data_IF_830641287663
#
_entry.id   IF_830641287663
#
_cell.length_a   1.000
_cell.length_b   1.000
_cell.length_c   1.000
_cell.angle_alpha   90.00
_cell.angle_beta   90.00
_cell.angle_gamma   90.00
#
_symmetry.space_group_name_H-M   'P 1'
#
loop_
_entity.id
_entity.type
_entity.pdbx_description
1 polymer ?
#
# COMPACT_ATOMS: atom_id res chain seq x y z
N UNK A 1 11.52 -18.28 15.34
CA UNK A 1 11.96 -17.06 14.07
C UNK A 1 10.98 -16.69 13.27
N UNK A 2 10.21 -16.42 12.85
CA UNK A 2 8.78 -16.11 11.79
C UNK A 2 9.84 -15.35 10.52
N UNK A 3 10.14 -15.94 9.64
CA UNK A 3 10.60 -15.48 8.60
C UNK A 3 9.86 -14.13 8.03
N UNK A 4 10.30 -12.68 8.10
CA UNK A 4 9.50 -11.80 7.40
C UNK A 4 9.42 -12.36 5.55
N UNK A 5 8.04 -12.28 5.20
CA UNK A 5 8.07 -12.54 4.02
C UNK A 5 7.65 -10.87 3.23
N UNK A 6 8.32 -11.21 2.09
CA UNK A 6 7.73 -9.32 1.30
C UNK A 6 7.93 -10.09 -0.35
N UNK A 7 6.85 -9.43 -1.20
CA UNK A 7 6.97 -9.30 -2.60
C UNK A 7 7.93 -8.19 -3.19
N UNK A 8 8.23 -8.21 -4.10
CA UNK A 8 8.74 -6.92 -4.93
C UNK A 8 7.98 -6.69 -6.17
N UNK A 9 7.59 -5.45 -5.97
CA UNK A 9 6.67 -4.50 -7.06
C UNK A 9 7.57 -3.61 -8.04
N UNK A 10 7.57 -3.97 -9.23
CA UNK A 10 8.16 -2.65 -10.07
C UNK A 10 7.38 -1.66 -10.39
N UNK A 11 7.72 -0.65 -10.36
CA UNK A 11 6.68 0.56 -10.42
C UNK A 11 7.02 1.22 -12.03
N UNK A 12 5.61 1.43 -12.82
CA UNK A 12 5.67 1.96 -14.03
C UNK A 12 4.55 3.17 -14.11
N UNK A 13 5.16 4.13 -14.34
CA UNK A 13 3.77 5.31 -14.56
C UNK A 13 3.96 5.78 -16.08
N UNK A 14 2.76 6.22 -17.26
CA UNK A 14 2.51 6.90 -18.21
C UNK A 14 3.05 8.08 -18.46
N UNK A 15 3.71 8.70 -18.89
CA UNK A 15 4.50 10.00 -18.85
C UNK A 15 3.36 11.17 -19.37
N UNK A 16 2.62 12.43 -18.93
CA UNK A 16 2.22 13.68 -18.78
C UNK A 16 3.22 14.18 -18.23
N UNK A 17 3.91 15.38 -18.66
CA UNK A 17 4.46 16.04 -18.16
C UNK A 17 4.57 17.61 -17.07
N UNK A 18 4.59 17.64 -15.88
CA UNK A 18 4.59 19.12 -15.57
C UNK A 18 5.97 19.04 -14.42
N UNK A 19 7.08 20.13 -14.43
CA UNK A 19 8.60 20.17 -13.78
C UNK A 19 8.16 20.90 -12.41
N UNK A 20 8.70 20.80 -11.19
CA UNK A 20 8.65 21.62 -9.90
C UNK A 20 10.20 21.30 -9.86
N UNK A 21 10.35 22.98 -9.35
CA UNK A 21 11.70 23.79 -8.76
C UNK A 21 11.87 22.92 -7.34
N UNK A 22 13.67 23.20 -7.55
CA UNK A 22 14.32 22.82 -6.09
C UNK A 22 14.32 23.93 -5.15
N UNK A 23 14.64 24.27 -3.80
CA UNK A 23 15.21 24.72 -3.15
C UNK A 23 14.76 24.78 -1.36
N UNK A 24 15.76 24.45 -0.28
CA UNK A 24 16.01 25.37 0.81
C UNK A 24 16.76 24.21 1.82
N UNK A 25 17.43 24.87 2.26
CA UNK A 25 18.94 24.67 3.67
C UNK A 25 18.16 24.27 5.12
N UNK A 26 18.71 23.54 5.99
CA UNK A 26 18.92 23.05 7.62
C UNK A 26 18.83 23.92 8.99
N UNK A 27 18.80 23.52 9.48
CA UNK A 27 19.68 24.02 11.00
C UNK A 27 19.03 22.89 11.85
N UNK A 28 19.59 22.92 13.35
CA UNK A 28 20.01 21.57 13.97
C UNK A 28 18.96 22.08 15.41
N UNK A 29 18.96 21.35 16.79
CA UNK A 29 19.60 20.71 17.19
C UNK A 29 18.62 19.52 18.89
N UNK A 30 19.13 19.05 19.79
CA UNK A 30 19.07 18.49 20.73
C UNK A 30 18.23 17.82 21.15
N UNK A 31 18.94 16.27 22.08
CA UNK A 31 18.60 14.98 22.43
C UNK A 31 17.46 14.82 23.42
N UNK A 32 16.29 13.67 23.35
CA UNK A 32 16.23 12.72 23.93
C UNK A 32 15.19 12.41 23.18
N UNK A 33 15.51 10.27 23.56
CA UNK A 33 14.76 9.03 22.66
C UNK A 33 14.84 9.86 21.05
N UNK A 34 15.91 9.09 20.73
CA UNK A 34 16.07 8.81 19.30
C UNK A 34 14.77 8.18 18.45
N UNK A 35 13.80 8.77 18.01
CA UNK A 35 13.15 8.66 17.19
C UNK A 35 14.06 9.32 15.43
N UNK A 36 13.80 8.04 14.63
CA UNK A 36 14.66 8.24 13.50
C UNK A 36 14.10 9.46 13.17
N UNK A 37 14.98 10.74 13.38
CA UNK A 37 14.53 12.44 12.58
C UNK A 37 15.03 12.39 11.53
N UNK A 38 15.52 12.02 10.44
CA UNK A 38 15.83 12.02 9.15
C UNK A 38 16.68 10.67 8.47
N UNK A 39 15.77 10.10 7.55
CA UNK A 39 16.42 8.68 6.84
C UNK A 39 17.00 9.90 5.60
N UNK A 40 18.34 10.37 5.81
CA UNK A 40 19.04 10.94 4.59
C UNK A 40 19.33 10.13 3.43
N UNK A 41 18.77 9.95 2.47
CA UNK A 41 19.01 8.52 1.62
C UNK A 41 20.23 10.06 0.73
N UNK A 42 21.23 9.53 0.39
CA UNK A 42 22.26 10.34 -0.19
C UNK A 42 22.57 9.48 -1.19
N UNK A 43 21.62 9.92 -2.49
CA UNK A 43 21.98 9.34 -3.82
C UNK A 43 23.19 10.21 -4.68
N UNK A 44 24.55 8.98 -5.20
CA UNK A 44 25.47 9.32 -5.82
C UNK A 44 25.16 8.74 -7.33
N UNK A 45 25.17 9.41 -8.35
CA UNK A 45 25.42 8.84 -9.83
C UNK A 45 24.20 8.82 -10.44
N UNK A 46 24.43 8.80 -11.56
CA UNK A 46 23.14 9.52 -12.67
C UNK A 46 22.12 8.15 -13.11
N UNK A 47 21.90 7.14 -12.59
CA UNK A 47 21.35 6.47 -12.71
C UNK A 47 20.85 5.49 -11.60
N UNK A 48 21.02 5.63 -10.38
CA UNK A 48 20.89 5.21 -9.09
C UNK A 48 19.47 4.39 -9.00
N UNK A 49 19.52 2.56 -9.04
CA UNK A 49 17.68 1.99 -8.97
C UNK A 49 17.39 2.30 -6.83
N UNK A 50 16.30 2.37 -6.79
CA UNK A 50 15.83 2.54 -5.44
C UNK A 50 14.74 1.34 -5.24
N UNK A 51 15.80 0.80 -3.58
CA UNK A 51 14.36 -0.34 -3.02
C UNK A 51 13.75 0.36 -2.14
N UNK A 52 12.56 0.30 -2.19
CA UNK A 52 11.65 0.98 -0.58
C UNK A 52 11.46 -0.32 -0.27
N UNK A 53 11.10 -0.37 1.11
CA UNK A 53 10.78 -1.19 1.93
C UNK A 53 9.57 -0.73 2.44
N UNK A 54 7.64 -1.70 1.92
CA UNK A 54 7.01 -0.92 1.69
C UNK A 54 5.79 -1.55 3.06
N UNK A 55 4.73 -1.06 3.19
CA UNK A 55 3.87 -1.52 3.97
C UNK A 55 2.94 -0.55 4.68
N UNK A 56 1.29 -0.35 4.59
CA UNK A 56 0.81 0.36 4.58
C UNK A 56 0.77 1.52 3.83
N UNK A 57 -0.19 2.46 4.66
CA UNK A 57 -0.85 3.37 3.69
C UNK A 57 0.53 4.68 3.65
N UNK A 58 1.75 4.68 4.73
CA UNK A 58 2.30 5.32 4.75
C UNK A 58 3.19 5.08 4.04
N UNK A 59 3.71 3.57 3.59
CA UNK A 59 4.49 3.55 2.42
C UNK A 59 4.06 3.47 1.06
N UNK A 60 2.82 3.91 1.04
CA UNK A 60 2.66 3.96 -0.32
C UNK A 60 2.21 5.41 -0.70
N UNK A 61 2.11 6.38 0.03
CA UNK A 61 2.21 7.80 -0.11
C UNK A 61 3.37 8.23 0.11
N UNK A 62 4.69 7.59 0.87
CA UNK A 62 5.81 7.82 0.60
C UNK A 62 6.32 7.64 -1.19
N UNK A 63 6.17 6.16 -1.69
CA UNK A 63 5.99 5.44 -2.97
C UNK A 63 5.87 6.89 -4.00
N UNK A 64 4.64 7.31 -3.69
CA UNK A 64 4.24 8.47 -4.31
C UNK A 64 4.71 9.65 -4.51
N UNK A 65 4.94 10.16 -3.61
CA UNK A 65 6.20 11.35 -3.50
C UNK A 65 7.16 11.06 -4.14
N UNK A 66 7.80 9.75 -4.35
CA UNK A 66 9.03 9.50 -4.40
C UNK A 66 8.75 9.36 -6.27
N UNK A 67 7.66 9.13 -6.44
CA UNK A 67 7.39 8.98 -7.94
C UNK A 67 7.43 10.41 -9.06
N UNK A 68 7.52 11.58 -7.99
CA UNK A 68 7.63 12.69 -8.43
C UNK A 68 8.97 13.09 -8.47
N UNK A 69 10.03 12.70 -7.89
CA UNK A 69 11.08 13.67 -7.67
C UNK A 69 12.55 12.12 -8.18
N UNK A 70 11.69 11.01 -8.42
CA UNK A 70 13.05 9.70 -9.00
C UNK A 70 11.75 9.36 -9.87
N UNK A 71 13.20 8.78 -11.28
CA UNK A 71 12.55 7.36 -12.09
C UNK A 71 11.51 6.18 -11.30
N UNK A 72 10.30 6.28 -11.72
CA UNK A 72 9.70 4.93 -10.95
C UNK A 72 9.97 3.87 -12.03
N UNK A 73 10.23 3.85 -13.00
CA UNK A 73 10.80 2.63 -13.77
C UNK A 73 12.13 1.92 -12.80
N UNK A 74 13.18 2.88 -11.86
CA UNK A 74 14.33 2.75 -11.72
C UNK A 74 13.79 2.25 -9.90
N UNK A 75 12.43 2.16 -9.81
CA UNK A 75 12.40 2.01 -8.27
C UNK A 75 11.37 0.80 -8.45
N UNK A 76 12.26 0.20 -6.87
CA UNK A 76 11.05 -0.92 -6.92
C UNK A 76 10.57 -0.70 -5.63
N UNK A 77 9.80 -1.39 -4.97
CA UNK A 77 8.78 -1.74 -3.58
C UNK A 77 8.82 -2.88 -2.99
N UNK A 78 9.41 -3.47 -2.05
CA UNK A 78 9.63 -4.39 -1.81
C UNK A 78 8.62 -4.37 -0.24
N UNK A 79 7.37 -5.18 -0.84
CA UNK A 79 6.02 -5.23 -0.13
C UNK A 79 6.22 -5.69 0.99
N UNK A 80 5.64 -5.61 1.87
CA UNK A 80 5.50 -6.53 3.30
C UNK A 80 3.93 -7.30 2.99
N UNK A 81 4.39 -8.65 3.48
CA UNK A 81 3.00 -9.56 3.20
C UNK A 81 2.93 -10.08 4.56
N UNK A 82 3.35 -9.92 6.01
CA UNK A 82 2.86 -10.22 7.11
C UNK A 82 1.44 -10.23 6.88
N UNK A 83 0.71 -9.44 6.33
CA UNK A 83 -1.11 -9.54 6.88
C UNK A 83 -1.84 -10.10 5.97
N UNK A 84 -0.87 -11.09 4.95
CA UNK A 84 -1.57 -11.70 4.01
C UNK A 84 -2.37 -12.95 4.63
N UNK A 85 -3.38 -12.75 3.84
CA UNK A 85 -4.54 -13.76 4.80
C UNK A 85 -4.94 -14.08 3.61
N UNK A 86 -6.10 -15.45 4.02
CA UNK A 86 -7.61 -16.03 3.15
C UNK A 86 -8.63 -15.78 4.02
N UNK A 87 -9.28 -14.68 3.42
CA UNK A 87 -10.70 -14.24 3.39
C UNK A 87 -11.58 -14.86 2.36
N UNK A 88 -12.73 -15.42 3.15
CA UNK A 88 -13.74 -16.13 2.33
C UNK A 88 -13.39 -16.98 1.15
N UNK A 89 -12.51 -17.43 1.39
CA UNK A 89 -11.83 -18.55 0.46
C UNK A 89 -11.05 -17.51 -0.66
N UNK A 90 -10.91 -16.50 -0.39
CA UNK A 90 -9.92 -15.69 -1.34
C UNK A 90 -8.16 -14.84 -1.01
N UNK A 91 -7.55 -14.90 -1.56
CA UNK A 91 -6.14 -14.66 -1.36
C UNK A 91 -6.09 -12.57 -0.58
N UNK A 92 -5.82 -12.26 -0.06
CA UNK A 92 -6.01 -11.16 0.57
C UNK A 92 -4.79 -10.46 1.11
N UNK A 93 -3.87 -9.49 0.40
CA UNK A 93 -2.64 -9.04 0.32
C UNK A 93 -2.70 -7.67 0.44
N UNK A 94 -3.27 -6.74 1.97
CA UNK A 94 -3.59 -5.16 1.89
C UNK A 94 -2.29 -3.97 1.80
N UNK A 95 -1.36 -4.76 2.52
CA UNK A 95 -0.11 -3.90 1.95
C UNK A 95 0.29 -3.29 0.65
N UNK A 96 0.00 -4.76 -0.41
CA UNK A 96 0.55 -4.61 -1.98
C UNK A 96 -0.83 -3.82 -2.65
N UNK A 97 -2.09 -4.02 -1.80
CA UNK A 97 -3.07 -3.37 -2.32
C UNK A 97 -3.42 -2.29 -2.50
N UNK A 98 -3.00 -1.60 -1.42
CA UNK A 98 -2.89 -0.10 -0.78
C UNK A 98 -1.38 0.63 -1.36
N UNK A 99 -0.18 -0.41 -2.32
CA UNK A 99 0.30 0.13 -3.04
C UNK A 99 0.01 0.16 -4.43
N UNK A 100 -0.60 -0.28 -4.69
CA UNK A 100 -1.51 -0.75 -6.11
C UNK A 100 -2.43 0.56 -6.22
N UNK A 101 -3.46 0.76 -5.50
CA UNK A 101 -4.58 1.19 -5.28
C UNK A 101 -4.25 2.57 -5.08
N UNK A 102 -2.94 3.08 -4.11
CA UNK A 102 -2.24 4.47 -4.68
C UNK A 102 -1.64 4.70 -5.24
N UNK A 103 -0.70 4.36 -5.78
CA UNK A 103 -0.01 4.76 -7.10
C UNK A 103 -0.79 4.54 -8.44
N UNK A 104 -1.77 3.88 -8.62
CA UNK A 104 -2.62 4.09 -10.06
C UNK A 104 -3.92 5.23 -9.82
N UNK A 105 -3.54 5.70 -8.71
CA UNK A 105 -4.82 6.74 -8.56
C UNK A 105 -6.09 6.20 -7.72
N UNK A 106 -6.18 4.95 -7.86
CA UNK A 106 -7.50 4.34 -7.61
C UNK A 106 -8.06 4.32 -6.32
N UNK A 107 -7.05 4.69 -5.05
CA UNK A 107 -7.66 4.74 -3.92
C UNK A 107 -8.67 5.99 -3.38
N UNK A 108 -9.20 5.67 -2.40
CA UNK A 108 -10.42 6.67 -2.29
C UNK A 108 -9.41 7.81 -1.00
N UNK A 109 -9.24 8.88 -1.56
CA UNK A 109 -8.40 9.85 -1.04
C UNK A 109 -9.35 10.21 0.33
N UNK A 110 -10.67 10.62 0.26
CA UNK A 110 -11.37 10.78 1.56
C UNK A 110 -11.37 10.04 2.50
N UNK A 111 -11.51 8.90 2.61
CA UNK A 111 -11.21 7.51 3.69
C UNK A 111 -9.44 6.88 3.80
N UNK A 112 -8.66 7.57 2.85
CA UNK A 112 -7.70 7.01 2.81
C UNK A 112 -6.91 5.75 3.04
N UNK A 113 -8.22 4.84 2.52
CA UNK A 113 -7.72 3.26 2.37
C UNK A 113 -8.44 2.88 1.09
N UNK A 114 -8.52 1.53 0.83
CA UNK A 114 -9.16 1.49 0.09
C UNK A 114 -9.95 1.58 -1.80
N UNK A 115 -10.65 1.22 -2.51
CA UNK A 115 -10.61 1.79 -3.78
C UNK A 115 -12.04 3.10 -3.52
N UNK A 116 -11.88 4.46 -4.85
CA UNK A 116 -12.75 5.18 -4.67
C UNK A 116 -14.34 4.41 -5.19
N UNK A 117 -15.05 5.16 -4.74
CA UNK A 117 -16.69 4.84 -5.20
C UNK A 117 -16.89 3.59 -5.01
N UNK A 118 -16.80 3.07 -3.52
CA UNK A 118 -16.65 1.80 -3.49
C UNK A 118 -18.04 1.28 -2.72
N UNK A 119 -18.46 -0.01 -3.18
CA UNK A 119 -19.90 -0.56 -2.22
C UNK A 119 -19.73 -1.61 -1.31
N UNK A 120 -20.36 -1.52 -0.46
CA UNK A 120 -20.40 -2.91 0.27
C UNK A 120 -21.60 -3.52 0.19
N UNK A 121 -22.11 -4.18 -0.69
CA UNK A 121 -23.38 -4.58 -0.74
C UNK A 121 -23.14 -6.15 -0.58
N UNK A 122 -22.14 -7.14 -0.60
CA UNK A 122 -21.72 -8.12 -0.72
C UNK A 122 -21.21 -8.62 0.76
N UNK A 123 -20.88 -7.82 1.17
CA UNK A 123 -20.41 -7.47 2.75
C UNK A 123 -21.65 -7.35 3.74
N UNK A 124 -22.69 -6.32 3.23
CA UNK A 124 -23.56 -6.07 3.77
C UNK A 124 -24.97 -7.37 3.35
N UNK A 125 -24.78 -8.06 2.59
CA UNK A 125 -25.31 -9.40 2.04
C UNK A 125 -24.74 -10.44 3.18
N UNK A 126 -23.61 -10.37 3.13
CA UNK A 126 -22.90 -11.63 4.00
C UNK A 126 -23.58 -11.60 5.35
N UNK A 127 -23.40 -10.49 6.22
CA UNK A 127 -23.75 -9.93 7.77
C UNK A 127 -25.22 -10.54 8.12
N UNK A 128 -26.23 -10.42 6.83
CA UNK A 128 -26.95 -11.24 7.46
C UNK A 128 -27.15 -12.97 7.43
N UNK A 129 -26.21 -13.74 7.25
CA UNK A 129 -26.15 -14.87 7.12
C UNK A 129 -25.00 -15.47 8.42
N UNK A 130 -24.57 -14.30 9.37
CA UNK A 130 -23.44 -14.62 9.79
C UNK A 130 -23.58 -15.59 11.29
N UNK A 131 -24.89 -15.68 11.74
CA UNK A 131 -25.90 -16.21 12.84
C UNK A 131 -26.13 -17.63 12.60
N UNK A 132 -26.12 -18.15 11.28
CA UNK A 132 -26.65 -19.68 10.45
C UNK A 132 -25.35 -20.04 9.46
N UNK A 133 -23.92 -19.30 9.72
CA UNK A 133 -23.04 -19.66 9.15
C UNK A 133 -22.98 -21.28 9.61
N UNK A 134 -22.62 -21.87 8.44
CA UNK A 134 -22.24 -23.76 8.91
C UNK A 134 -20.94 -23.49 9.41
N UNK A 135 -20.66 -24.72 10.04
CA UNK A 135 -19.20 -25.66 10.88
C UNK A 135 -17.79 -25.67 9.66
N UNK A 136 -16.99 -24.80 9.37
CA UNK A 136 -15.91 -25.14 8.65
C UNK A 136 -16.18 -24.28 7.62
N UNK A 137 -17.10 -23.40 7.57
CA UNK A 137 -17.17 -22.17 6.47
C UNK A 137 -16.10 -21.13 6.30
N UNK A 138 -15.25 -20.86 5.24
CA UNK A 138 -14.49 -20.03 5.11
C UNK A 138 -14.99 -18.28 5.40
N UNK A 139 -16.29 -18.00 5.14
CA UNK A 139 -16.85 -16.27 5.46
C UNK A 139 -16.15 -16.06 6.62
N UNK A 140 -15.41 -14.88 6.70
CA UNK A 140 -15.00 -14.40 7.96
C UNK A 140 -16.39 -13.54 8.49
N UNK A 141 -15.80 -13.44 9.66
CA UNK A 141 -17.25 -12.53 10.25
C UNK A 141 -16.95 -10.78 10.13
N UNK A 142 -16.56 -10.27 10.85
CA UNK A 142 -16.14 -8.51 10.50
C UNK A 142 -15.05 -7.82 10.64
N UNK A 143 -13.82 -8.82 10.97
CA UNK A 143 -12.52 -7.86 10.93
C UNK A 143 -11.86 -7.60 9.76
N UNK A 144 -12.15 -7.63 8.70
CA UNK A 144 -11.88 -7.15 7.27
C UNK A 144 -12.71 -6.92 6.64
N UNK A 145 -13.06 -5.66 6.27
CA UNK A 145 -14.06 -5.39 4.85
C UNK A 145 -14.07 -5.64 3.78
N UNK A 146 -14.41 -6.18 2.77
CA UNK A 146 -14.08 -6.30 1.21
C UNK A 146 -15.21 -5.14 0.67
N UNK A 147 -15.00 -4.52 -0.36
CA UNK A 147 -15.16 -3.63 -1.15
C UNK A 147 -15.79 -4.59 -2.28
N UNK A 148 -17.09 -4.39 -2.96
CA UNK A 148 -17.40 -4.91 -4.25
C UNK A 148 -16.52 -4.79 -4.98
N UNK A 149 -15.74 -3.75 -5.44
CA UNK A 149 -14.71 -3.67 -6.40
C UNK A 149 -13.16 -4.28 -5.93
N UNK A 150 -13.13 -4.27 -4.78
CA UNK A 150 -12.13 -4.85 -3.91
C UNK A 150 -12.07 -6.20 -4.24
N UNK A 151 -13.57 -6.82 -3.98
CA UNK A 151 -13.27 -8.30 -4.55
C UNK A 151 -12.89 -8.56 -5.75
N UNK A 152 -12.89 -7.74 -6.83
CA UNK A 152 -12.34 -7.98 -7.94
C UNK A 152 -10.61 -8.33 -8.40
N UNK A 153 -10.55 -7.96 -7.51
CA UNK A 153 -8.84 -7.80 -7.08
C UNK A 153 -8.35 -9.16 -6.64
N UNK A 154 -9.52 -9.80 -5.79
CA UNK A 154 -8.76 -11.36 -4.98
C UNK A 154 -9.46 -12.32 -6.08
N UNK A 155 -10.17 -12.00 -6.97
CA UNK A 155 -10.78 -12.92 -7.95
C UNK A 155 -9.62 -13.22 -8.89
N UNK A 156 -8.66 -12.25 -9.04
CA UNK A 156 -7.55 -12.65 -9.67
C UNK A 156 -6.48 -13.02 -9.42
#
# INVERSE_FOLDING_TARGET
>A
MPVISARAITISQSTSDLPLRSSLQTYGSSTTTRAVRSIAVVFNSESSSVVVLAGGVGAARFLRGLALVHNPKATTALVNTGDDTILHGLNISPDIDTVIYTLSEAIDQVRGWGLSNETWRAMESLKKYVDVRPDGSSAATEWFNLGDQDLATHFY
#
